data_IF_612248206823
#
_entry.id   IF_612248206823
#
_cell.length_a   1.000
_cell.length_b   1.000
_cell.length_c   1.000
_cell.angle_alpha   90.00
_cell.angle_beta   90.00
_cell.angle_gamma   90.00
#
_symmetry.space_group_name_H-M   'P 1'
#
loop_
_entity.id
_entity.type
_entity.pdbx_description
1 polymer ?
#
# COMPACT_ATOMS: atom_id res chain seq x y z
N UNK A 1 -16.49 28.68 8.89
CA UNK A 1 -15.01 28.16 8.48
C UNK A 1 -14.76 26.46 9.37
N UNK A 2 -15.25 25.46 8.98
CA UNK A 2 -15.30 24.52 10.21
C UNK A 2 -13.74 23.80 10.42
N UNK A 3 -13.15 23.77 11.51
CA UNK A 3 -11.78 22.79 11.92
C UNK A 3 -12.50 21.52 11.16
N UNK A 4 -11.18 21.20 10.46
CA UNK A 4 -11.67 19.87 9.84
C UNK A 4 -10.70 18.98 11.59
N UNK A 5 -11.61 18.28 12.34
CA UNK A 5 -11.19 17.55 13.67
C UNK A 5 -9.86 16.90 13.20
N UNK A 6 -8.94 17.19 13.98
CA UNK A 6 -7.47 16.46 13.59
C UNK A 6 -7.61 14.78 14.45
N UNK A 7 -7.01 14.26 12.87
CA UNK A 7 -7.38 12.74 13.09
C UNK A 7 -6.17 12.09 13.31
N UNK A 8 -5.86 11.70 14.21
CA UNK A 8 -4.33 10.77 14.77
C UNK A 8 -4.06 9.62 13.81
N UNK A 9 -5.04 9.08 13.06
CA UNK A 9 -4.71 7.76 12.33
C UNK A 9 -5.47 7.87 10.99
N UNK A 10 -4.94 7.04 9.75
CA UNK A 10 -4.69 7.15 8.59
C UNK A 10 -5.44 5.50 7.86
N UNK A 11 -5.77 5.49 6.62
CA UNK A 11 -6.55 4.66 6.20
C UNK A 11 -5.84 3.71 5.47
N UNK A 12 -4.96 2.69 4.98
CA UNK A 12 -3.65 2.19 4.27
C UNK A 12 -5.23 0.91 4.18
N UNK A 13 -4.80 0.60 2.30
CA UNK A 13 -4.84 -0.82 1.66
C UNK A 13 -3.73 -1.90 1.80
N UNK A 14 -3.63 -2.53 2.87
CA UNK A 14 -2.51 -3.89 2.83
C UNK A 14 -2.30 -4.46 1.27
N UNK A 15 -1.26 -4.27 0.59
CA UNK A 15 -1.10 -5.04 -0.94
C UNK A 15 -0.27 -6.27 -0.22
N UNK A 16 0.87 -6.17 0.76
CA UNK A 16 1.90 -7.64 1.00
C UNK A 16 1.93 -7.58 2.32
N UNK A 17 1.43 -8.43 3.08
CA UNK A 17 1.51 -8.92 4.47
C UNK A 17 3.24 -9.12 5.08
N UNK A 18 3.27 -8.39 6.06
CA UNK A 18 4.24 -8.92 7.03
C UNK A 18 4.95 -10.24 6.60
N UNK A 19 6.28 -10.79 6.47
CA UNK A 19 6.61 -11.89 6.13
C UNK A 19 6.36 -12.31 5.44
N UNK A 20 5.85 -11.87 4.10
CA UNK A 20 5.22 -12.10 2.79
C UNK A 20 6.53 -11.92 1.62
N UNK A 21 6.81 -13.16 0.75
CA UNK A 21 8.07 -12.74 -0.64
C UNK A 21 7.58 -12.42 -1.58
N UNK A 22 5.75 -12.30 -1.87
CA UNK A 22 5.23 -12.46 -2.95
C UNK A 22 4.23 -10.80 -2.76
N UNK A 23 5.25 -9.79 -3.89
CA UNK A 23 4.68 -8.66 -4.34
C UNK A 23 3.33 -8.80 -4.99
N UNK A 24 2.29 -8.17 -3.77
CA UNK A 24 0.92 -8.20 -4.33
C UNK A 24 1.05 -6.49 -4.77
N UNK A 25 -0.14 -6.24 -6.23
CA UNK A 25 -0.21 -5.25 -6.22
C UNK A 25 -1.42 -4.99 -6.21
N UNK A 26 -2.92 -4.34 -6.27
CA UNK A 26 -3.91 -3.12 -6.45
C UNK A 26 -3.85 -2.73 -7.61
N UNK A 27 -4.28 -3.53 -8.57
CA UNK A 27 -5.09 -3.23 -10.12
C UNK A 27 -5.45 -2.09 -10.01
N UNK A 28 -5.76 -0.61 -10.20
CA UNK A 28 -6.80 0.13 -10.13
C UNK A 28 -7.77 0.26 -11.16
N UNK A 29 -7.47 -0.41 -12.42
CA UNK A 29 -8.52 -0.68 -13.63
C UNK A 29 -9.14 -1.73 -13.28
N UNK A 30 -9.32 -2.99 -12.97
CA UNK A 30 -9.38 -4.14 -12.65
C UNK A 30 -10.07 -4.05 -11.42
N UNK A 31 -9.48 -3.15 -10.34
CA UNK A 31 -9.95 -3.75 -9.26
C UNK A 31 -10.16 -5.16 -8.26
N UNK A 32 -8.76 -5.39 -8.14
CA UNK A 32 -8.42 -6.62 -7.82
C UNK A 32 -6.87 -6.63 -7.45
N UNK A 33 -6.36 -7.42 -6.31
CA UNK A 33 -4.89 -7.52 -6.33
C UNK A 33 -4.54 -8.60 -7.27
N UNK A 34 -3.31 -8.39 -7.96
CA UNK A 34 -2.52 -9.21 -8.48
C UNK A 34 -1.22 -9.72 -8.40
N UNK A 35 -0.72 -10.90 -8.45
CA UNK A 35 0.56 -10.91 -7.96
C UNK A 35 1.33 -10.52 -9.18
N UNK A 36 2.52 -9.21 -8.40
CA UNK A 36 3.32 -8.60 -9.09
C UNK A 36 4.43 -9.65 -9.43
N UNK A 37 5.02 -9.38 -8.71
CA UNK A 37 6.07 -10.72 -8.63
C UNK A 37 6.60 -11.18 -7.34
N UNK A 38 7.65 -12.69 -7.52
CA UNK A 38 7.92 -13.14 -6.20
C UNK A 38 9.48 -12.72 -5.88
N UNK A 39 10.24 -12.30 -4.92
CA UNK A 39 10.94 -11.74 -4.46
C UNK A 39 12.40 -12.84 -4.54
N UNK A 40 12.63 -12.50 -6.05
CA UNK A 40 14.23 -13.52 -6.32
C UNK A 40 15.27 -13.97 -4.69
N UNK A 41 15.49 -13.06 -4.06
CA UNK A 41 16.56 -12.87 -3.16
C UNK A 41 15.43 -13.78 -1.77
N UNK A 42 16.41 -14.22 -1.28
CA UNK A 42 15.50 -14.46 0.51
C UNK A 42 15.00 -13.50 1.36
N UNK A 43 14.67 -12.63 0.57
CA UNK A 43 14.24 -11.68 1.72
C UNK A 43 12.34 -11.66 1.58
N UNK A 44 11.93 -11.11 2.99
CA UNK A 44 10.56 -10.65 2.70
C UNK A 44 10.32 -9.45 3.63
N UNK A 45 9.28 -8.75 3.39
CA UNK A 45 8.89 -7.37 4.02
C UNK A 45 8.59 -7.73 5.36
N UNK A 46 9.60 -6.77 5.85
CA UNK A 46 9.73 -6.56 7.38
C UNK A 46 8.36 -6.01 8.42
N UNK A 47 7.30 -4.99 7.49
CA UNK A 47 6.14 -4.88 8.00
C UNK A 47 4.90 -5.05 7.06
N UNK A 48 3.77 -4.59 7.02
CA UNK A 48 2.76 -4.84 6.43
C UNK A 48 2.91 -3.69 4.70
N UNK A 49 3.14 -3.76 3.95
CA UNK A 49 3.34 -2.65 2.72
C UNK A 49 1.80 -2.58 2.24
N UNK A 50 1.91 -1.46 1.82
CA UNK A 50 0.27 -0.87 1.10
C UNK A 50 0.50 0.76 1.02
N UNK A 51 -0.49 1.13 0.71
CA UNK A 51 -0.69 2.76 0.14
C UNK A 51 -1.89 3.00 1.11
N UNK A 52 -2.32 4.62 1.28
CA UNK A 52 -3.23 5.21 2.21
C UNK A 52 -4.15 5.64 1.06
N UNK A 53 -5.39 5.59 1.63
CA UNK A 53 -6.18 5.58 0.27
C UNK A 53 -6.88 7.37 0.59
N UNK A 54 -7.11 7.75 -0.98
CA UNK A 54 -7.36 9.18 -1.57
C UNK A 54 -6.37 10.03 -1.15
N UNK A 55 -4.71 9.30 -1.67
CA UNK A 55 -3.23 10.12 -1.78
C UNK A 55 -3.47 10.02 -3.16
N UNK A 56 -2.25 10.94 -3.30
CA UNK A 56 -1.79 11.16 -4.80
C UNK A 56 -0.31 11.54 -4.45
N UNK A 57 0.72 10.85 -4.72
CA UNK A 57 2.24 11.26 -4.64
C UNK A 57 2.78 12.03 -6.38
N UNK A 58 3.65 12.28 -5.97
CA UNK A 58 4.54 13.03 -6.91
C UNK A 58 4.80 12.57 -8.37
N UNK A 59 4.83 11.17 -7.84
CA UNK A 59 4.80 9.75 -9.32
C UNK A 59 3.43 9.65 -9.71
N UNK A 60 2.75 9.97 -9.43
CA UNK A 60 1.24 9.73 -9.59
C UNK A 60 1.05 8.72 -9.23
N UNK A 61 1.21 8.20 -8.11
CA UNK A 61 0.61 6.88 -7.61
C UNK A 61 0.18 7.16 -6.23
N UNK A 62 -0.63 6.48 -5.38
CA UNK A 62 -1.52 6.80 -3.95
C UNK A 62 0.04 6.58 -2.92
N UNK A 63 0.44 7.04 -2.02
CA UNK A 63 1.40 7.40 -0.75
C UNK A 63 1.60 5.87 -0.44
N UNK A 64 2.88 5.30 -0.27
CA UNK A 64 2.98 3.89 0.19
C UNK A 64 3.18 4.04 1.44
N UNK A 65 3.40 3.29 2.45
CA UNK A 65 2.80 3.23 4.04
C UNK A 65 3.62 1.57 4.65
N UNK A 66 3.84 1.44 5.69
CA UNK A 66 4.74 0.37 5.77
C UNK A 66 3.84 0.49 7.61
#
# INVERSE_FOLDING_TARGET
>A
MERRKKVDWVEALVEIPKGSRNKYEFDPRLQRIRLDRVLYSPLHYPADYGFLLGTLAEDGDALDVL
#
